data_IF_123470774291
#
_entry.id   IF_123470774291
#
_cell.length_a   1.000
_cell.length_b   1.000
_cell.length_c   1.000
_cell.angle_alpha   90.00
_cell.angle_beta   90.00
_cell.angle_gamma   90.00
#
_symmetry.space_group_name_H-M   'P 1'
#
loop_
_entity.id
_entity.type
_entity.pdbx_description
1 polymer ?
#
# COMPACT_ATOMS: atom_id res chain seq x y z
N UNK A 1 -19.06 23.09 18.77
CA UNK A 1 -17.81 22.95 17.70
C UNK A 1 -17.41 21.83 17.40
N UNK A 2 -17.60 21.72 15.82
CA UNK A 2 -17.22 20.18 15.13
C UNK A 2 -15.89 20.05 15.20
N UNK A 3 -15.78 19.38 15.98
CA UNK A 3 -14.24 18.52 15.56
C UNK A 3 -14.27 17.79 14.09
N UNK A 4 -13.14 18.37 13.67
CA UNK A 4 -12.54 17.96 11.90
C UNK A 4 -12.38 16.39 12.08
N UNK A 5 -13.12 15.72 11.46
CA UNK A 5 -13.13 14.19 11.05
C UNK A 5 -11.76 13.95 10.97
N UNK A 6 -10.78 15.21 10.39
CA UNK A 6 -9.18 14.54 10.21
C UNK A 6 -8.43 15.06 11.47
N UNK A 7 -9.20 14.61 12.74
CA UNK A 7 -7.99 15.25 13.77
C UNK A 7 -7.54 13.83 14.76
N UNK A 8 -8.69 13.04 14.59
CA UNK A 8 -8.58 12.22 15.25
C UNK A 8 -7.71 10.73 14.29
N UNK A 9 -7.03 9.55 14.71
CA UNK A 9 -6.37 8.82 13.69
C UNK A 9 -7.76 8.10 13.58
N UNK A 10 -7.57 7.47 11.99
CA UNK A 10 -8.24 6.95 10.72
C UNK A 10 -8.98 5.54 11.67
N UNK A 11 -10.15 5.50 12.19
CA UNK A 11 -10.97 4.42 12.34
C UNK A 11 -10.81 3.31 11.15
N UNK A 12 -10.99 3.34 10.22
CA UNK A 12 -11.37 2.18 9.42
C UNK A 12 -9.57 1.17 8.86
N UNK A 13 -8.48 2.45 9.47
CA UNK A 13 -7.12 2.27 8.75
C UNK A 13 -6.89 1.12 9.81
N UNK A 14 -7.08 1.94 11.18
CA UNK A 14 -6.87 1.11 12.15
C UNK A 14 -7.35 0.01 12.56
N UNK A 15 -8.74 -0.21 12.22
CA UNK A 15 -9.82 -1.55 12.37
C UNK A 15 -9.02 -2.65 11.26
N UNK A 16 -8.66 -1.79 10.33
CA UNK A 16 -7.89 -2.81 9.35
C UNK A 16 -6.55 -3.06 9.63
N UNK A 17 -5.56 -2.77 9.90
CA UNK A 17 -4.75 -2.82 10.98
C UNK A 17 -4.94 -3.98 12.20
N UNK A 18 -5.49 -3.75 12.84
CA UNK A 18 -5.70 -4.62 14.31
C UNK A 18 -6.28 -6.29 13.89
N UNK A 19 -7.24 -6.21 12.51
CA UNK A 19 -7.01 -7.55 12.00
C UNK A 19 -5.93 -7.80 10.99
N UNK A 20 -4.90 -7.58 10.57
CA UNK A 20 -3.89 -7.82 10.31
C UNK A 20 -2.58 -8.28 10.93
N UNK A 21 -2.99 -7.93 12.32
CA UNK A 21 -1.97 -8.20 13.22
C UNK A 21 -2.18 -9.22 14.19
N UNK A 22 -3.30 -10.11 13.63
CA UNK A 22 -4.09 -11.22 14.05
C UNK A 22 -3.46 -12.19 13.14
N UNK A 23 -2.90 -12.33 11.81
CA UNK A 23 -2.31 -12.85 11.12
C UNK A 23 -0.52 -12.50 10.61
N UNK A 24 -0.09 -11.27 11.04
CA UNK A 24 1.52 -10.80 11.20
C UNK A 24 1.57 -10.11 11.99
N UNK A 25 2.58 -10.09 12.20
CA UNK A 25 3.48 -9.54 13.80
C UNK A 25 4.07 -8.45 13.24
N UNK A 26 2.82 -7.11 13.68
CA UNK A 26 3.22 -6.10 13.53
C UNK A 26 3.56 -5.05 14.72
N UNK A 27 4.46 -4.73 14.70
CA UNK A 27 4.68 -3.67 16.02
C UNK A 27 5.23 -2.27 15.67
N UNK A 28 4.97 -1.47 16.74
CA UNK A 28 5.57 0.06 16.69
C UNK A 28 6.93 0.27 16.76
N UNK A 29 7.18 0.71 15.55
CA UNK A 29 9.23 1.22 15.24
C UNK A 29 9.75 1.93 16.76
N UNK A 30 8.77 2.63 16.74
CA UNK A 30 9.10 4.33 17.90
C UNK A 30 8.01 4.10 18.92
N UNK A 31 8.47 5.42 19.54
CA UNK A 31 7.41 5.83 20.92
C UNK A 31 6.38 6.57 19.93
N UNK A 32 5.07 6.15 19.90
CA UNK A 32 4.17 7.00 19.75
C UNK A 32 3.36 8.34 20.88
N UNK A 33 2.95 9.23 20.22
CA UNK A 33 2.81 10.59 21.02
C UNK A 33 1.61 10.93 20.65
N UNK A 34 1.03 11.10 21.47
CA UNK A 34 -0.07 12.22 21.33
C UNK A 34 0.22 14.00 21.25
N UNK A 35 -0.77 14.75 20.43
CA UNK A 35 0.02 15.70 19.59
C UNK A 35 0.18 16.83 20.66
N UNK A 36 -0.47 16.40 22.13
CA UNK A 36 -0.05 17.16 23.46
C UNK A 36 1.33 16.57 23.94
N UNK A 37 2.33 15.56 23.40
CA UNK A 37 3.41 15.45 23.82
C UNK A 37 2.78 13.87 24.73
N UNK A 38 1.80 13.81 25.29
CA UNK A 38 1.50 12.32 25.73
C UNK A 38 2.09 11.03 25.63
N UNK A 39 3.05 10.48 25.65
CA UNK A 39 3.71 8.91 25.58
C UNK A 39 2.13 7.84 25.47
N UNK A 40 1.62 7.57 24.28
CA UNK A 40 0.20 6.33 24.36
C UNK A 40 1.08 5.20 24.17
N UNK A 41 1.97 5.30 23.47
CA UNK A 41 2.42 3.67 23.17
C UNK A 41 3.85 3.70 23.02
N UNK A 42 4.86 2.35 23.64
CA UNK A 42 5.92 2.48 23.76
C UNK A 42 7.07 1.46 22.70
N UNK A 43 7.47 2.20 21.82
CA UNK A 43 8.65 1.04 21.15
C UNK A 43 8.58 0.07 21.42
N UNK A 44 8.19 -1.14 20.36
CA UNK A 44 8.28 -2.36 20.63
C UNK A 44 7.10 -3.27 20.72
N UNK A 45 5.75 -2.81 20.88
CA UNK A 45 4.00 -2.66 21.51
C UNK A 45 3.96 -3.29 20.17
N UNK A 46 3.39 -4.65 19.97
CA UNK A 46 2.55 -5.13 18.83
C UNK A 46 1.14 -4.23 18.73
N UNK A 47 0.65 -4.64 17.74
CA UNK A 47 -0.66 -4.15 17.36
C UNK A 47 -1.22 -4.84 18.02
N UNK A 48 -2.39 -4.47 18.19
CA UNK A 48 -3.31 -4.81 18.67
C UNK A 48 -5.01 -4.62 19.26
N UNK A 49 -6.18 -5.29 19.67
CA UNK A 49 -7.27 -4.26 20.06
C UNK A 49 -6.88 -3.43 21.16
N UNK A 50 -5.94 -3.76 21.57
CA UNK A 50 -5.89 -3.14 23.40
C UNK A 50 -5.15 -1.52 23.20
N UNK A 51 -4.46 -1.66 21.80
CA UNK A 51 -3.55 -0.70 21.16
C UNK A 51 -4.41 0.13 20.18
N UNK A 52 -5.36 -0.24 20.05
CA UNK A 52 -6.42 0.64 19.43
C UNK A 52 -7.24 1.52 19.98
N UNK A 53 -7.80 0.67 21.40
CA UNK A 53 -8.67 1.77 22.35
C UNK A 53 -8.14 2.48 23.11
N UNK A 54 -6.28 2.30 23.16
CA UNK A 54 -5.50 3.93 23.64
C UNK A 54 -5.43 4.60 22.62
N UNK A 55 -5.27 4.88 21.01
CA UNK A 55 -5.03 5.52 19.99
C UNK A 55 -6.15 6.43 19.40
N UNK A 56 -7.04 5.48 19.38
CA UNK A 56 -8.24 6.13 18.38
C UNK A 56 -9.42 7.43 18.80
N UNK A 57 -8.83 7.42 20.34
CA UNK A 57 -9.77 8.60 20.87
C UNK A 57 -8.47 10.19 21.00
N UNK A 58 -7.44 9.57 20.89
CA UNK A 58 -6.49 10.80 20.44
C UNK A 58 -6.28 11.32 19.23
N UNK A 59 -5.53 12.48 18.93
CA UNK A 59 -4.64 12.92 17.97
C UNK A 59 -3.14 12.64 18.34
N UNK A 60 -2.99 11.99 17.33
CA UNK A 60 -1.13 11.91 16.98
C UNK A 60 -0.56 12.89 16.72
N UNK A 61 0.83 12.82 17.14
CA UNK A 61 2.15 13.94 16.70
C UNK A 61 2.41 13.61 15.25
N UNK A 62 2.29 12.23 15.16
CA UNK A 62 2.70 12.49 13.58
C UNK A 62 1.48 10.62 13.21
N UNK A 63 1.27 11.05 11.66
CA UNK A 63 0.38 9.57 11.41
C UNK A 63 1.06 8.56 12.10
N UNK A 64 0.15 7.43 12.39
CA UNK A 64 0.53 6.23 13.19
C UNK A 64 1.51 5.19 12.06
N UNK A 65 0.88 5.25 10.82
CA UNK A 65 1.77 4.39 9.53
C UNK A 65 3.27 4.35 9.24
N UNK A 66 3.79 6.18 9.91
CA UNK A 66 5.12 6.10 9.89
C UNK A 66 5.93 5.87 11.20
N UNK A 67 4.73 5.07 12.13
CA UNK A 67 5.64 4.51 13.27
C UNK A 67 5.33 2.73 13.23
N UNK A 68 5.10 2.44 12.23
CA UNK A 68 5.33 1.34 12.15
C UNK A 68 6.06 0.14 11.58
N UNK A 69 6.03 -1.06 11.83
CA UNK A 69 7.28 -2.19 11.14
C UNK A 69 6.23 -3.36 11.03
N UNK A 70 6.78 -4.27 10.23
CA UNK A 70 6.26 -6.01 10.07
C UNK A 70 7.90 -6.28 10.27
N UNK A 71 7.76 -7.28 11.31
CA UNK A 71 8.61 -8.05 11.52
C UNK A 71 9.77 -8.82 10.48
N UNK A 72 8.56 -9.21 9.93
CA UNK A 72 9.10 -10.26 8.17
C UNK A 72 8.24 -10.16 6.99
N UNK A 73 7.74 -9.08 7.44
CA UNK A 73 6.55 -8.50 6.02
C UNK A 73 7.48 -8.43 4.30
N UNK A 74 8.34 -9.39 4.09
CA UNK A 74 8.40 -9.36 2.59
C UNK A 74 7.28 -8.85 1.97
N UNK A 75 7.50 -7.73 0.74
CA UNK A 75 6.44 -7.76 -0.11
C UNK A 75 6.47 -8.70 -0.81
N UNK A 76 5.17 -8.67 -1.80
CA UNK A 76 4.62 -10.23 -2.99
C UNK A 76 6.10 -9.46 -3.71
N UNK A 77 6.25 -10.69 -4.47
CA UNK A 77 6.94 -11.07 -5.66
C UNK A 77 6.35 -10.38 -6.42
N UNK A 78 6.09 -9.17 -7.02
CA UNK A 78 5.58 -8.80 -8.08
C UNK A 78 5.67 -8.71 -9.06
N UNK A 79 7.23 -8.96 -9.54
CA UNK A 79 7.79 -9.72 -10.74
C UNK A 79 7.68 -10.93 -11.44
N UNK A 80 7.28 -11.84 -10.37
CA UNK A 80 6.73 -12.97 -10.87
C UNK A 80 5.13 -12.94 -10.59
N UNK A 81 4.18 -12.04 -10.17
CA UNK A 81 2.91 -11.98 -10.69
C UNK A 81 3.29 -11.30 -12.67
N UNK A 82 4.20 -10.70 -12.71
CA UNK A 82 4.24 -9.81 -13.79
C UNK A 82 4.67 -10.52 -14.72
N UNK A 83 5.25 -11.58 -14.25
CA UNK A 83 5.55 -12.67 -15.98
C UNK A 83 4.41 -13.46 -15.96
N UNK A 84 3.43 -13.66 -14.85
CA UNK A 84 2.53 -14.55 -14.89
C UNK A 84 1.76 -13.87 -15.93
N UNK A 85 1.26 -12.31 -15.44
CA UNK A 85 0.51 -11.70 -16.25
C UNK A 85 0.89 -11.56 -17.68
N UNK A 86 1.69 -11.42 -18.01
CA UNK A 86 2.35 -11.48 -19.68
C UNK A 86 1.98 -12.68 -20.18
N UNK A 87 2.13 -14.11 -19.38
CA UNK A 87 1.85 -15.09 -19.86
C UNK A 87 0.13 -15.52 -20.35
N UNK A 88 -0.92 -15.56 -19.09
CA UNK A 88 -2.21 -15.08 -19.17
C UNK A 88 -2.63 -14.25 -20.18
N UNK A 89 -2.36 -13.17 -20.50
CA UNK A 89 -2.68 -12.13 -21.09
C UNK A 89 -1.52 -11.51 -22.61
N UNK A 90 -1.59 -12.10 -23.25
CA UNK A 90 -0.93 -11.73 -24.64
C UNK A 90 -1.24 -10.47 -25.08
N UNK A 91 -2.49 -9.99 -25.23
CA UNK A 91 -2.73 -8.24 -25.68
C UNK A 91 -1.66 -7.32 -24.79
N UNK A 92 -1.57 -7.58 -23.48
CA UNK A 92 -1.01 -6.82 -22.81
C UNK A 92 0.45 -6.74 -22.43
N UNK A 93 0.80 -8.23 -22.72
CA UNK A 93 2.50 -8.23 -23.47
C UNK A 93 2.92 -7.83 -24.68
N UNK A 94 1.99 -7.10 -25.37
CA UNK A 94 2.20 -6.88 -26.51
C UNK A 94 2.18 -5.04 -26.37
N UNK A 95 1.76 -4.78 -25.11
CA UNK A 95 1.26 -3.34 -24.90
C UNK A 95 2.87 -2.56 -23.96
N UNK A 96 3.06 -3.17 -22.99
CA UNK A 96 4.08 -3.63 -21.93
C UNK A 96 5.04 -4.16 -21.88
N UNK A 97 5.79 -5.04 -22.47
CA UNK A 97 6.51 -5.64 -22.68
C UNK A 97 7.98 -4.93 -23.47
N UNK A 98 8.60 -3.76 -23.23
CA UNK A 98 9.20 -2.82 -23.78
C UNK A 98 10.46 -3.26 -23.30
N UNK A 99 11.40 -2.73 -23.82
CA UNK A 99 13.13 -3.00 -23.65
C UNK A 99 13.68 -1.71 -23.45
N UNK A 100 14.61 -1.55 -22.37
CA UNK A 100 15.59 -0.16 -22.62
C UNK A 100 16.81 -0.61 -22.01
N UNK A 101 17.33 -1.14 -23.08
CA UNK A 101 18.74 -2.14 -23.15
C UNK A 101 18.75 -2.91 -21.84
N UNK A 102 18.75 -3.56 -20.75
CA UNK A 102 18.80 -4.05 -19.68
C UNK A 102 17.56 -4.19 -19.27
N UNK A 103 16.83 -3.02 -19.29
CA UNK A 103 15.77 -2.51 -18.35
C UNK A 103 14.80 -3.02 -19.08
N UNK A 104 13.32 -3.67 -17.63
CA UNK A 104 12.44 -4.51 -18.75
C UNK A 104 11.50 -3.83 -17.15
N UNK A 105 10.36 -3.61 -18.10
CA UNK A 105 8.93 -3.65 -17.02
C UNK A 105 9.18 -4.51 -15.59
N UNK A 106 8.94 -5.68 -16.14
CA UNK A 106 9.43 -7.20 -14.92
C UNK A 106 10.68 -6.98 -14.35
N UNK A 107 11.76 -6.53 -14.70
CA UNK A 107 12.80 -6.23 -14.08
C UNK A 107 12.16 -4.73 -13.12
N UNK A 108 11.88 -3.86 -13.62
CA UNK A 108 11.39 -2.60 -13.44
C UNK A 108 10.79 -3.08 -11.48
N UNK A 109 9.57 -4.38 -11.70
CA UNK A 109 8.74 -4.74 -10.67
C UNK A 109 9.98 -5.51 -9.45
N UNK A 110 10.47 -6.02 -9.92
CA UNK A 110 11.49 -6.70 -8.91
C UNK A 110 12.23 -5.74 -8.34
N UNK A 111 12.94 -4.60 -9.25
CA UNK A 111 13.83 -3.63 -8.39
C UNK A 111 12.87 -2.32 -7.04
N UNK A 112 11.98 -2.80 -7.49
CA UNK A 112 10.86 -1.51 -6.39
C UNK A 112 10.65 -1.71 -5.37
N UNK A 113 10.81 -0.65 -4.51
CA UNK A 113 11.90 -0.76 -3.21
C UNK A 113 10.70 0.05 -2.24
N UNK A 114 10.13 -0.05 -1.46
CA UNK A 114 9.38 1.01 -0.37
C UNK A 114 10.18 1.02 1.11
N UNK A 115 9.76 1.98 1.47
CA UNK A 115 10.43 2.31 3.09
C UNK A 115 9.68 1.33 4.04
N UNK A 116 10.45 1.08 4.93
CA UNK A 116 9.79 -0.32 5.71
C UNK A 116 7.99 0.24 6.40
N UNK A 117 8.02 1.12 6.86
CA UNK A 117 6.53 1.96 7.07
C UNK A 117 6.00 1.92 6.40
N UNK A 118 6.47 1.59 5.00
CA UNK A 118 5.16 1.44 4.19
C UNK A 118 4.71 0.16 3.70
N UNK A 119 5.41 -0.88 4.71
CA UNK A 119 4.99 -2.26 4.54
C UNK A 119 4.10 -2.75 5.05
N UNK A 120 3.66 -2.41 6.34
CA UNK A 120 2.25 -2.46 6.85
C UNK A 120 0.84 -1.59 6.22
N UNK A 121 0.93 -1.03 5.31
CA UNK A 121 -0.13 -0.30 4.46
C UNK A 121 0.06 -1.01 3.14
N UNK A 122 1.39 -1.85 2.92
CA UNK A 122 1.17 -2.37 1.81
C UNK A 122 0.27 -3.84 1.46
N UNK A 123 0.80 -4.11 2.75
CA UNK A 123 0.09 -5.47 3.30
C UNK A 123 -1.19 -5.26 3.68
N UNK A 124 -1.93 -4.33 3.87
CA UNK A 124 -3.31 -4.30 4.06
C UNK A 124 -3.98 -3.85 2.24
N UNK A 125 -3.26 -2.98 1.50
CA UNK A 125 -3.90 -2.54 0.15
C UNK A 125 -3.93 -4.14 -0.53
N UNK A 126 -2.78 -5.10 -0.17
CA UNK A 126 -3.18 -6.17 -1.02
C UNK A 126 -4.15 -7.33 -0.19
N UNK A 127 -4.91 -6.94 0.65
CA UNK A 127 -6.30 -7.22 1.21
C UNK A 127 -7.82 -6.74 0.75
N UNK A 128 -7.14 -5.49 0.61
CA UNK A 128 -8.90 -4.97 0.00
C UNK A 128 -9.76 -5.93 -0.67
N UNK A 129 -8.98 -6.87 -1.59
CA UNK A 129 -9.61 -7.69 -2.24
C UNK A 129 -8.93 -8.86 -3.16
N UNK A 130 -9.49 -10.18 -3.29
CA UNK A 130 -8.87 -11.49 -3.34
C UNK A 130 -7.69 -11.39 -4.67
N UNK A 131 -7.78 -10.73 -5.26
CA UNK A 131 -7.13 -9.97 -7.11
C UNK A 131 -6.28 -8.81 -6.57
N UNK A 132 -6.20 -8.30 -5.25
CA UNK A 132 -5.94 -6.85 -5.18
C UNK A 132 -3.92 -6.89 -5.67
N UNK A 133 -3.51 -7.94 -5.36
CA UNK A 133 -1.91 -8.05 -6.21
C UNK A 133 -2.35 -8.01 -7.70
N UNK A 134 -3.15 -8.75 -7.90
CA UNK A 134 -3.07 -8.84 -9.50
C UNK A 134 -3.36 -7.85 -10.59
N UNK A 135 -4.35 -6.94 -10.10
CA UNK A 135 -4.58 -5.57 -10.17
C UNK A 135 -3.73 -4.50 -10.13
N UNK A 136 -2.77 -4.70 -9.09
CA UNK A 136 -1.87 -3.58 -8.67
C UNK A 136 -0.63 -3.89 -9.91
N UNK A 137 -0.46 -4.64 -10.45
CA UNK A 137 0.72 -5.55 -11.42
C UNK A 137 0.10 -5.13 -12.01
N UNK A 138 -1.09 -5.16 -12.54
CA UNK A 138 -1.49 -5.38 -13.90
C UNK A 138 -1.77 -3.51 -14.37
N UNK A 139 -2.16 -2.99 -13.86
CA UNK A 139 -2.50 -1.36 -13.61
C UNK A 139 -0.74 -0.49 -13.87
N UNK A 140 -0.11 -1.14 -12.87
CA UNK A 140 1.61 -0.99 -13.18
C UNK A 140 1.95 -1.30 -14.68
N UNK A 141 2.07 -2.27 -14.69
CA UNK A 141 2.31 -2.89 -16.23
C UNK A 141 1.56 -2.03 -17.50
N UNK A 142 0.87 -2.18 -16.91
CA UNK A 142 -0.02 -0.69 -18.40
C UNK A 142 0.13 0.72 -18.09
N UNK A 143 -0.13 1.43 -16.92
CA UNK A 143 1.09 2.33 -17.08
C UNK A 143 1.95 2.69 -17.25
N UNK A 144 3.20 1.70 -16.88
CA UNK A 144 4.77 1.81 -17.95
C UNK A 144 4.52 1.73 -19.25
N UNK A 145 3.26 0.63 -19.55
CA UNK A 145 3.47 0.45 -21.29
C UNK A 145 2.69 1.99 -21.68
N UNK A 146 1.66 2.49 -21.76
CA UNK A 146 1.71 3.62 -21.84
C UNK A 146 2.39 4.96 -21.84
N UNK A 147 3.51 4.86 -21.10
CA UNK A 147 4.24 6.13 -20.74
C UNK A 147 5.04 5.64 -21.80
N UNK A 148 5.80 4.65 -21.99
CA UNK A 148 6.38 3.86 -23.19
C UNK A 148 5.96 3.91 -24.66
N UNK A 149 5.31 4.02 -24.84
CA UNK A 149 4.23 4.10 -25.80
C UNK A 149 4.21 6.09 -26.29
N UNK A 150 4.49 6.77 -25.55
CA UNK A 150 4.16 7.51 -25.58
C UNK A 150 6.03 8.51 -25.70
N UNK A 151 6.95 7.77 -26.09
CA UNK A 151 8.16 7.66 -25.86
C UNK A 151 8.77 8.23 -24.49
N UNK A 152 8.27 8.09 -23.34
CA UNK A 152 9.35 8.57 -22.10
C UNK A 152 10.12 7.65 -21.60
N UNK A 153 11.03 7.84 -22.29
CA UNK A 153 12.52 6.42 -22.43
C UNK A 153 12.97 6.67 -21.36
N UNK A 154 13.00 7.02 -19.95
CA UNK A 154 13.71 7.26 -18.82
C UNK A 154 13.46 6.27 -17.89
N UNK A 155 14.38 6.00 -17.29
CA UNK A 155 14.17 4.67 -16.05
C UNK A 155 13.74 5.35 -15.07
N UNK A 156 14.17 6.30 -14.54
CA UNK A 156 14.28 7.27 -13.39
C UNK A 156 12.47 7.31 -13.97
N UNK A 157 12.08 8.22 -14.86
CA UNK A 157 10.36 8.35 -14.75
C UNK A 157 9.75 7.04 -14.59
N UNK A 158 9.90 6.22 -15.17
CA UNK A 158 9.39 4.32 -15.46
C UNK A 158 9.76 4.68 -14.34
N UNK A 159 10.33 3.96 -13.29
CA UNK A 159 10.75 3.51 -12.32
C UNK A 159 9.22 4.78 -10.88
N UNK A 160 9.37 5.66 -10.90
CA UNK A 160 8.08 6.59 -10.61
C UNK A 160 6.82 6.51 -11.30
N UNK A 161 6.80 6.16 -12.21
CA UNK A 161 5.26 5.45 -12.58
C UNK A 161 4.88 3.97 -12.12
N UNK A 162 5.99 3.49 -12.29
CA UNK A 162 5.78 2.04 -11.45
C UNK A 162 5.54 2.32 -9.91
N UNK A 163 6.29 3.32 -8.78
CA UNK A 163 6.19 3.07 -7.55
C UNK A 163 4.58 4.69 -7.65
N UNK A 164 4.22 5.26 -8.11
CA UNK A 164 3.16 5.78 -8.29
C UNK A 164 1.74 4.96 -8.82
N UNK A 165 2.11 3.70 -9.85
CA UNK A 165 0.57 2.78 -10.14
C UNK A 165 0.57 1.89 -9.15
N UNK A 166 1.70 1.43 -8.35
CA UNK A 166 1.48 0.63 -7.20
C UNK A 166 0.76 1.05 -5.84
N UNK A 167 0.73 2.53 -5.48
CA UNK A 167 0.38 3.05 -5.13
C UNK A 167 -0.67 3.93 -4.88
N UNK A 168 -1.52 3.67 -5.84
CA UNK A 168 -2.32 4.80 -6.66
C UNK A 168 -3.94 4.83 -5.80
N UNK A 169 -4.40 3.34 -4.86
CA UNK A 169 -5.14 2.80 -4.48
C UNK A 169 -4.86 2.82 -2.75
N UNK A 170 -4.41 3.27 -2.69
CA UNK A 170 -3.48 2.81 -0.77
C UNK A 170 -4.20 3.68 0.28
N UNK A 171 -4.87 4.80 -0.40
CA UNK A 171 -5.85 5.60 -0.04
C UNK A 171 -7.19 5.49 0.63
N UNK A 172 -7.56 4.50 -0.44
CA UNK A 172 -8.63 3.35 0.04
C UNK A 172 -9.03 3.05 1.53
N UNK A 173 -7.93 2.83 2.07
CA UNK A 173 -7.88 2.07 3.60
C UNK A 173 -8.28 2.82 4.62
N UNK A 174 -8.27 4.59 4.10
CA UNK A 174 -8.84 5.39 4.99
C UNK A 174 -10.10 5.71 5.02
N UNK A 175 -11.02 4.74 3.92
CA UNK A 175 -12.36 4.96 3.84
C UNK A 175 -13.00 4.11 3.99
N UNK A 176 -14.57 4.63 4.67
CA UNK A 176 -15.53 3.44 5.14
C UNK A 176 -15.65 2.13 4.22
N UNK A 177 -15.61 1.23 4.52
CA UNK A 177 -15.33 -0.14 3.40
C UNK A 177 -16.77 -0.40 2.87
N UNK A 178 -17.97 0.26 3.49
CA UNK A 178 -19.15 0.21 3.20
C UNK A 178 -19.18 1.16 1.53
N UNK A 179 -18.82 2.01 1.63
CA UNK A 179 -18.29 3.27 0.98
C UNK A 179 -17.76 2.52 -0.71
N UNK A 180 -16.51 1.95 -0.09
CA UNK A 180 -15.56 1.42 -1.13
C UNK A 180 -16.42 0.20 -1.81
N UNK A 181 -16.97 -0.61 -1.64
CA UNK A 181 -17.62 -2.03 -1.73
C UNK A 181 -19.50 -1.19 -2.54
N UNK A 182 -19.77 0.04 -2.30
CA UNK A 182 -20.94 0.41 -3.32
C UNK A 182 -20.53 0.62 -4.82
N UNK A 183 -18.94 1.49 -4.79
CA UNK A 183 -18.87 1.64 -6.04
C UNK A 183 -18.19 0.72 -6.55
N UNK A 184 -17.23 -0.62 -6.38
CA UNK A 184 -17.39 -1.86 -6.72
C UNK A 184 -18.75 -2.44 -7.33
N UNK A 185 -19.66 -2.21 -6.78
CA UNK A 185 -20.58 -3.13 -7.41
C UNK A 185 -21.49 -2.34 -7.95
N UNK A 186 -20.86 -0.99 -7.91
CA UNK A 186 -21.46 0.02 -9.26
C UNK A 186 -21.64 0.02 -10.65
N UNK A 187 -20.42 -1.05 -11.05
CA UNK A 187 -19.92 -1.47 -12.73
C UNK A 187 -21.00 -2.00 -13.35
N UNK A 188 -21.35 -1.75 -14.33
CA UNK A 188 -22.54 -2.14 -14.91
C UNK A 188 -21.81 -3.31 -15.93
#
# INVERSE_FOLDING_TARGET
>A
MAGSILETTNQHFLSALVKLSEEQEIHVSEDVFSHTGMKLIARGTQVSKGLYERIVNHKLLRPLELSLSVSDGALPDYSSMGEHLFDEMPNLKQIADWKYGRVTPVGMLKELKFPRQAHPVLALAERRTTCSLKVDVLVTLLAMGIANAYRYNDAKLMAQVATAAMLHDVGELYINPAVVAQHESAEP
#
